data_IF_284751101881
#
_entry.id   IF_284751101881
#
_cell.length_a   1.000
_cell.length_b   1.000
_cell.length_c   1.000
_cell.angle_alpha   90.00
_cell.angle_beta   90.00
_cell.angle_gamma   90.00
#
_symmetry.space_group_name_H-M   'P 1'
#
loop_
_entity.id
_entity.type
_entity.pdbx_description
1 polymer ?
#
# COMPACT_ATOMS: atom_id res chain seq x y z
N UNK A 1 -20.57 25.95 -14.93
CA UNK A 1 -19.97 25.01 -16.21
C UNK A 1 -21.11 23.79 -15.40
N UNK A 2 -21.41 22.87 -16.28
CA UNK A 2 -21.92 21.79 -15.96
C UNK A 2 -20.73 20.23 -16.53
N UNK A 3 -20.82 19.45 -15.12
CA UNK A 3 -20.12 18.32 -15.75
C UNK A 3 -19.89 17.35 -14.96
N UNK A 4 -19.94 16.03 -14.88
CA UNK A 4 -19.67 14.75 -14.51
C UNK A 4 -18.98 15.22 -12.50
N UNK A 5 -19.73 14.44 -11.94
CA UNK A 5 -19.10 15.11 -10.49
C UNK A 5 -17.54 14.60 -10.20
N UNK A 6 -17.22 13.03 -10.71
CA UNK A 6 -15.87 13.22 -10.54
C UNK A 6 -14.83 13.66 -11.54
N UNK A 7 -15.12 14.17 -12.95
CA UNK A 7 -14.71 15.68 -13.00
C UNK A 7 -14.98 16.83 -12.85
N UNK A 8 -15.74 17.31 -12.57
CA UNK A 8 -15.67 18.76 -12.20
C UNK A 8 -14.98 18.73 -10.50
N UNK A 9 -15.14 17.77 -10.09
CA UNK A 9 -14.40 17.91 -8.74
C UNK A 9 -13.13 18.16 -8.36
N UNK A 10 -12.20 17.31 -9.82
CA UNK A 10 -11.09 17.47 -10.15
C UNK A 10 -10.54 19.11 -10.76
N UNK A 11 -11.47 19.60 -11.81
CA UNK A 11 -11.71 20.96 -12.71
C UNK A 11 -11.24 21.73 -11.31
N UNK A 12 -12.04 21.49 -10.34
CA UNK A 12 -12.50 22.83 -9.44
C UNK A 12 -11.15 23.03 -8.54
N UNK A 13 -9.84 21.87 -8.58
CA UNK A 13 -8.97 21.73 -7.70
C UNK A 13 -9.05 21.20 -6.34
N UNK A 14 -10.20 20.24 -6.31
CA UNK A 14 -10.80 19.89 -5.07
C UNK A 14 -10.59 18.38 -4.53
N UNK A 15 -9.70 17.73 -6.06
CA UNK A 15 -9.38 16.32 -5.64
C UNK A 15 -8.22 16.24 -7.06
N UNK A 16 -6.73 16.07 -6.51
CA UNK A 16 -5.74 15.32 -7.61
C UNK A 16 -6.27 14.91 -8.93
N UNK A 17 -6.76 13.84 -8.62
CA UNK A 17 -7.51 12.80 -9.71
C UNK A 17 -8.81 12.16 -9.69
N UNK A 18 -9.67 11.86 -10.75
CA UNK A 18 -10.61 11.23 -11.10
C UNK A 18 -11.01 10.26 -10.15
N UNK A 19 -10.04 9.10 -9.80
CA UNK A 19 -10.16 8.21 -8.97
C UNK A 19 -9.95 8.37 -7.53
N UNK A 20 -9.32 9.62 -6.74
CA UNK A 20 -9.91 10.18 -5.62
C UNK A 20 -11.16 10.99 -5.20
N UNK A 21 -11.55 11.43 -6.50
CA UNK A 21 -12.82 12.10 -6.32
C UNK A 21 -14.15 10.97 -6.29
N UNK A 22 -13.62 9.99 -7.07
CA UNK A 22 -14.92 8.61 -7.01
C UNK A 22 -14.47 7.97 -6.12
N UNK A 23 -13.51 7.90 -5.40
CA UNK A 23 -13.84 7.22 -3.94
C UNK A 23 -14.55 8.10 -2.54
N UNK A 24 -14.13 9.23 -2.80
CA UNK A 24 -14.87 10.42 -1.81
C UNK A 24 -16.17 10.84 -2.56
N UNK A 25 -16.89 10.42 -3.38
CA UNK A 25 -17.88 10.57 -3.95
C UNK A 25 -18.88 8.94 -3.35
N UNK A 26 -17.87 7.66 -3.34
CA UNK A 26 -18.15 6.40 -2.69
C UNK A 26 -18.79 6.40 -1.26
N UNK A 27 -17.67 7.13 -1.04
CA UNK A 27 -17.51 6.80 0.44
C UNK A 27 -18.83 7.88 1.48
N UNK A 28 -19.54 8.48 0.45
CA UNK A 28 -20.17 9.85 0.90
C UNK A 28 -19.63 11.09 1.00
N UNK A 29 -18.53 11.27 0.76
CA UNK A 29 -17.58 12.02 1.43
C UNK A 29 -18.06 13.71 0.62
N UNK A 30 -18.99 13.80 -0.48
CA UNK A 30 -18.76 14.70 -1.24
C UNK A 30 -20.90 15.21 -1.19
N UNK A 31 -20.86 16.55 -0.92
CA UNK A 31 -22.27 17.29 -1.21
C UNK A 31 -22.44 18.07 -1.92
N UNK A 32 -23.31 18.38 -2.88
CA UNK A 32 -23.29 19.61 -3.70
C UNK A 32 -25.05 20.41 -3.13
N UNK A 33 -25.18 21.19 -2.95
CA UNK A 33 -25.96 22.20 -1.85
C UNK A 33 -26.57 21.61 -1.03
N UNK A 34 -25.85 20.90 -0.44
CA UNK A 34 -26.24 20.08 1.33
C UNK A 34 -26.74 18.77 0.87
N UNK A 35 -26.70 18.31 -0.37
CA UNK A 35 -27.47 17.18 -0.90
C UNK A 35 -26.17 15.79 -1.37
N UNK A 36 -25.77 14.82 -0.56
CA UNK A 36 -25.06 14.05 -0.99
C UNK A 36 -24.99 13.99 -2.26
N UNK A 37 -23.80 13.51 -3.12
CA UNK A 37 -23.73 13.23 -4.58
C UNK A 37 -23.33 11.85 -4.71
N UNK A 38 -24.35 11.32 -5.07
CA UNK A 38 -24.68 9.60 -5.05
C UNK A 38 -23.92 8.66 -6.00
N UNK A 39 -23.38 9.61 -7.44
CA UNK A 39 -22.62 8.74 -8.12
C UNK A 39 -21.66 9.55 -8.76
N UNK A 40 -20.57 9.24 -8.88
CA UNK A 40 -19.39 9.83 -9.83
C UNK A 40 -19.71 10.38 -10.78
N UNK A 41 -21.06 9.84 -11.98
CA UNK A 41 -21.01 10.09 -13.32
C UNK A 41 -23.00 11.22 -13.17
N UNK A 42 -23.19 11.62 -11.51
CA UNK A 42 -23.56 12.46 -11.24
C UNK A 42 -23.41 14.19 -12.09
N UNK A 43 -24.38 14.62 -12.69
CA UNK A 43 -23.85 15.86 -13.43
C UNK A 43 -24.04 16.89 -12.24
N UNK A 44 -23.08 17.76 -12.20
CA UNK A 44 -22.87 18.94 -10.74
C UNK A 44 -22.73 20.53 -11.46
N UNK A 45 -23.15 21.18 -11.38
CA UNK A 45 -22.77 22.72 -11.79
C UNK A 45 -21.08 23.14 -11.03
N UNK A 46 -20.86 24.02 -11.49
CA UNK A 46 -19.47 24.77 -10.54
C UNK A 46 -20.09 25.86 -10.05
N UNK A 47 -21.11 25.85 -9.99
CA UNK A 47 -21.76 27.28 -8.99
C UNK A 47 -22.21 26.16 -8.09
N UNK A 48 -22.39 25.16 -8.12
CA UNK A 48 -22.85 24.51 -6.62
C UNK A 48 -22.37 24.49 -5.20
N UNK A 49 -22.72 25.21 -4.34
CA UNK A 49 -22.03 24.68 -2.85
C UNK A 49 -21.77 23.57 -2.79
N UNK A 50 -20.37 23.06 -2.92
CA UNK A 50 -19.85 21.55 -2.85
C UNK A 50 -18.78 21.35 -2.01
N UNK A 51 -19.23 20.85 -0.85
CA UNK A 51 -18.29 20.34 0.28
C UNK A 51 -18.03 19.15 -0.13
N UNK A 52 -16.54 18.91 0.06
CA UNK A 52 -15.74 17.52 -0.46
C UNK A 52 -14.30 17.06 0.57
N UNK A 53 -14.55 15.71 0.98
CA UNK A 53 -13.26 15.85 1.87
C UNK A 53 -12.82 14.18 1.04
N UNK A 54 -11.62 13.70 1.83
CA UNK A 54 -11.02 12.67 1.16
C UNK A 54 -11.53 11.40 1.81
N UNK A 55 -11.90 10.43 1.09
CA UNK A 55 -12.22 9.29 1.46
C UNK A 55 -11.35 8.44 2.68
N UNK A 56 -10.53 8.76 2.29
CA UNK A 56 -9.30 8.20 4.28
C UNK A 56 -7.90 9.28 3.83
N UNK A 57 -7.39 9.39 4.66
CA UNK A 57 -6.38 10.72 5.10
C UNK A 57 -5.08 10.28 4.02
N UNK A 58 -4.79 9.08 4.09
CA UNK A 58 -3.49 8.72 3.22
C UNK A 58 -3.09 8.90 1.56
N UNK A 59 -2.13 9.10 1.17
CA UNK A 59 -2.03 9.70 -0.39
C UNK A 59 -2.87 8.21 -1.30
N UNK A 60 -2.70 7.00 -0.77
CA UNK A 60 -3.88 6.32 -1.43
C UNK A 60 -4.52 4.93 -0.73
N UNK A 61 -5.13 4.62 -1.51
CA UNK A 61 -5.87 3.18 -0.73
C UNK A 61 -4.84 2.32 0.19
N UNK A 62 -3.48 1.65 -0.24
CA UNK A 62 -2.38 1.32 0.26
C UNK A 62 -2.62 1.57 1.50
N UNK A 63 -2.86 2.91 1.96
CA UNK A 63 -2.32 3.59 3.48
C UNK A 63 -3.65 2.67 4.24
N UNK A 64 -4.85 2.36 4.06
CA UNK A 64 -5.81 2.07 4.60
C UNK A 64 -5.43 0.10 5.31
N UNK A 65 -4.37 -0.57 4.68
CA UNK A 65 -4.07 -1.75 4.59
C UNK A 65 -2.96 -1.77 5.43
N UNK A 66 -2.00 -0.90 5.44
CA UNK A 66 -0.59 -1.01 6.73
C UNK A 66 -1.42 -0.45 7.56
N UNK A 67 -2.18 0.87 7.69
CA UNK A 67 -2.51 1.17 9.29
C UNK A 67 -3.40 0.12 9.52
N UNK A 68 -4.17 -1.07 8.77
CA UNK A 68 -5.11 -1.99 9.54
C UNK A 68 -4.24 -2.76 9.95
N UNK A 69 -2.73 -3.72 9.33
CA UNK A 69 -1.50 -4.50 9.75
C UNK A 69 -1.36 -3.41 11.23
N UNK A 70 -1.00 -2.91 11.15
CA UNK A 70 -0.01 -2.10 11.94
C UNK A 70 -0.85 -2.27 13.18
N UNK A 71 -2.06 -1.58 13.69
CA UNK A 71 -3.13 -1.77 14.65
C UNK A 71 -3.39 -3.41 15.23
N UNK A 72 -3.85 -4.13 14.27
CA UNK A 72 -4.06 -5.57 14.45
C UNK A 72 -2.98 -6.33 14.82
N UNK A 73 -1.41 -6.12 14.46
CA UNK A 73 -0.40 -6.60 15.49
C UNK A 73 0.20 -6.21 16.37
N UNK A 74 -0.02 -4.76 16.69
CA UNK A 74 0.61 -4.29 17.70
C UNK A 74 1.98 -3.50 17.13
N UNK A 75 1.90 -2.85 15.95
CA UNK A 75 3.69 -2.30 15.40
C UNK A 75 3.73 -1.20 15.42
N UNK A 76 4.08 -0.70 16.45
CA UNK A 76 4.64 1.05 16.35
C UNK A 76 5.75 1.08 15.29
N UNK A 77 5.61 2.31 14.63
CA UNK A 77 6.24 2.67 13.84
C UNK A 77 7.64 4.24 14.26
N UNK A 78 6.95 4.51 15.17
CA UNK A 78 7.77 6.01 15.93
C UNK A 78 8.91 5.47 16.27
N UNK A 79 9.73 6.18 15.58
CA UNK A 79 11.26 6.37 15.90
C UNK A 79 11.73 5.92 15.14
N UNK A 80 11.42 4.78 14.69
CA UNK A 80 12.11 3.42 13.19
C UNK A 80 12.85 3.83 12.09
N UNK A 81 13.73 3.59 11.70
CA UNK A 81 14.33 3.16 10.50
C UNK A 81 13.23 2.14 9.96
N UNK A 82 12.67 2.65 8.47
CA UNK A 82 11.83 1.74 8.03
C UNK A 82 12.18 1.51 6.61
N UNK A 83 12.26 0.43 6.24
CA UNK A 83 12.00 0.42 4.44
C UNK A 83 10.83 0.10 3.65
N UNK A 84 9.98 0.09 2.92
CA UNK A 84 8.71 0.21 2.24
C UNK A 84 9.14 -0.20 0.96
N UNK A 85 8.91 -1.30 0.41
CA UNK A 85 8.87 -2.14 -0.70
C UNK A 85 8.15 -2.09 -1.42
N UNK A 86 7.91 -1.33 -2.67
CA UNK A 86 6.85 -1.30 -3.44
C UNK A 86 6.09 -0.15 -3.32
N UNK A 87 6.64 0.94 -3.18
CA UNK A 87 6.36 2.37 -2.19
C UNK A 87 5.17 2.95 -3.34
N UNK A 88 5.19 2.18 -4.60
CA UNK A 88 4.25 2.86 -5.75
C UNK A 88 3.78 4.39 -5.40
N UNK A 89 2.83 4.77 -5.47
CA UNK A 89 2.44 6.28 -4.94
C UNK A 89 3.53 6.80 -3.26
N UNK A 90 3.30 5.78 -2.08
CA UNK A 90 3.63 6.30 -1.28
C UNK A 90 2.70 5.89 -0.52
N UNK A 91 1.52 4.60 -0.52
CA UNK A 91 1.12 5.11 0.84
C UNK A 91 0.98 4.36 1.89
N UNK A 92 2.19 3.65 1.74
CA UNK A 92 2.22 3.01 2.85
C UNK A 92 3.36 3.62 3.50
N UNK A 93 4.33 4.34 2.45
CA UNK A 93 5.33 5.54 3.36
C UNK A 93 4.77 6.92 3.99
N UNK A 94 3.29 7.01 3.49
CA UNK A 94 2.17 8.32 4.63
C UNK A 94 1.63 7.73 6.00
N UNK A 95 1.37 6.85 5.72
CA UNK A 95 0.99 5.67 6.89
C UNK A 95 2.48 6.11 8.13
N UNK A 96 3.59 4.67 7.36
CA UNK A 96 4.57 5.13 8.54
C UNK A 96 5.04 6.35 9.24
N UNK A 97 5.35 7.64 8.17
CA UNK A 97 5.43 9.09 8.34
C UNK A 97 4.96 9.36 9.85
N UNK A 98 3.33 9.54 9.37
CA UNK A 98 1.82 9.84 10.05
C UNK A 98 2.04 9.02 11.61
N UNK A 99 2.39 8.03 11.78
CA UNK A 99 3.15 7.27 12.77
C UNK A 99 4.16 7.52 13.70
N UNK A 100 5.15 8.54 12.89
CA UNK A 100 5.99 8.91 13.70
C UNK A 100 7.44 8.21 13.32
N UNK A 101 7.81 7.41 12.65
CA UNK A 101 8.79 6.71 11.10
C UNK A 101 9.48 8.14 11.56
N UNK A 102 10.73 7.98 12.20
CA UNK A 102 12.01 8.38 12.31
C UNK A 102 12.62 9.08 10.72
N UNK A 103 12.77 7.78 9.77
CA UNK A 103 13.20 7.58 8.32
C UNK A 103 12.58 6.88 7.70
N UNK A 104 11.99 7.21 6.48
CA UNK A 104 11.45 5.78 5.05
C UNK A 104 12.43 6.09 3.68
N UNK A 105 12.99 4.77 3.80
CA UNK A 105 13.60 4.20 2.15
C UNK A 105 12.54 3.76 1.54
N UNK A 106 11.89 4.62 0.75
CA UNK A 106 10.53 4.18 -0.20
C UNK A 106 11.00 3.63 -1.45
N UNK A 107 10.98 2.24 -1.60
CA UNK A 107 11.48 1.68 -2.98
C UNK A 107 10.85 0.93 -4.04
N UNK A 108 10.81 1.15 -5.50
CA UNK A 108 9.81 0.89 -6.29
C UNK A 108 10.48 1.02 -7.45
N UNK A 109 10.40 -0.33 -8.82
CA UNK A 109 10.89 -0.21 -10.11
C UNK A 109 9.85 1.01 -11.27
N UNK A 110 9.20 1.57 -10.21
CA UNK A 110 8.22 2.53 -11.38
C UNK A 110 8.98 4.01 -11.02
N UNK A 111 8.59 4.95 -11.73
CA UNK A 111 8.92 6.74 -12.18
C UNK A 111 8.07 7.33 -12.05
N UNK A 112 8.50 8.41 -11.00
CA UNK A 112 7.83 9.64 -11.51
C UNK A 112 6.28 9.37 -11.23
N UNK A 113 6.00 8.09 -9.86
CA UNK A 113 5.01 7.72 -9.49
C UNK A 113 4.49 8.06 -7.70
N UNK A 114 5.59 8.20 -7.21
CA UNK A 114 5.57 8.93 -5.91
C UNK A 114 5.00 9.80 -5.20
N UNK A 115 4.23 10.15 -4.64
CA UNK A 115 3.20 11.52 -4.07
C UNK A 115 4.20 12.78 -3.93
N UNK A 116 3.92 13.97 -4.71
CA UNK A 116 5.02 15.31 -4.99
C UNK A 116 5.11 15.66 -3.49
N UNK A 117 3.87 15.70 -2.39
CA UNK A 117 3.92 15.84 -0.84
C UNK A 117 4.71 14.73 -0.06
N UNK A 118 4.96 13.60 -0.32
CA UNK A 118 6.37 12.96 0.23
C UNK A 118 7.39 13.29 -0.49
N UNK A 119 7.38 13.44 -1.56
CA UNK A 119 8.96 13.59 -2.09
C UNK A 119 9.52 14.38 -1.41
N UNK A 120 9.15 15.79 -0.78
CA UNK A 120 9.73 16.68 0.05
C UNK A 120 10.24 16.36 1.38
N UNK A 121 9.35 15.57 1.68
CA UNK A 121 9.67 15.10 3.21
C UNK A 121 10.97 14.87 3.92
N UNK A 122 11.75 15.63 4.37
CA UNK A 122 13.52 15.25 4.83
C UNK A 122 13.26 13.78 5.68
N UNK A 123 12.36 13.29 5.73
CA UNK A 123 12.42 11.97 6.83
C UNK A 123 11.91 10.81 5.59
N UNK A 124 12.47 11.30 4.37
CA UNK A 124 12.12 9.91 3.07
C UNK A 124 13.13 10.26 2.13
N UNK A 125 13.96 8.99 1.94
CA UNK A 125 14.86 8.51 0.62
C UNK A 125 13.88 8.09 -0.16
N UNK A 126 13.39 8.71 -1.47
CA UNK A 126 12.95 7.74 -2.49
C UNK A 126 13.74 7.32 -3.53
N UNK A 127 13.56 6.06 -3.58
CA UNK A 127 14.48 5.10 -4.51
C UNK A 127 13.43 4.75 -5.69
N UNK A 128 13.19 5.61 -6.48
CA UNK A 128 12.30 5.16 -7.89
C UNK A 128 13.19 4.69 -9.31
N UNK A 129 12.51 3.68 -9.99
CA UNK A 129 13.42 3.06 -10.51
C UNK A 129 14.50 2.03 -10.22
N UNK A 130 14.24 1.64 -9.00
CA UNK A 130 15.19 0.87 -8.68
C UNK A 130 14.65 -0.39 -8.12
N UNK A 131 15.15 -0.87 -8.11
CA UNK A 131 14.86 -3.03 -7.83
C UNK A 131 15.50 -3.05 -6.72
N UNK A 132 14.29 -3.65 -5.79
CA UNK A 132 15.00 -3.82 -4.79
C UNK A 132 15.67 -5.55 -4.39
N UNK A 133 15.75 -6.17 -5.27
CA UNK A 133 16.50 -7.23 -5.65
C UNK A 133 18.15 -7.00 -5.66
N UNK A 134 18.18 -5.67 -5.86
CA UNK A 134 19.57 -5.19 -6.10
C UNK A 134 19.97 -3.99 -5.11
N UNK A 135 19.20 -3.99 -4.07
CA UNK A 135 19.79 -3.08 -2.94
C UNK A 135 20.67 -3.61 -2.41
N UNK A 136 21.17 -2.27 -1.74
CA UNK A 136 22.67 -2.62 -1.19
C UNK A 136 22.37 -1.55 0.19
N UNK A 137 23.22 -2.11 1.65
CA UNK A 137 23.68 -1.42 2.45
C UNK A 137 23.54 0.28 2.49
N UNK A 138 24.34 0.39 1.25
CA UNK A 138 24.77 1.69 1.24
C UNK A 138 23.66 2.80 0.70
N UNK A 139 22.39 2.00 -0.13
CA UNK A 139 21.59 2.36 -0.91
C UNK A 139 20.30 2.69 0.26
N UNK A 140 20.37 1.84 1.47
CA UNK A 140 19.54 1.51 2.27
C UNK A 140 19.56 2.94 3.19
N UNK A 141 21.39 2.81 3.76
CA UNK A 141 21.88 4.04 4.20
C UNK A 141 22.33 2.88 6.07
N UNK A 142 20.67 3.20 6.50
CA UNK A 142 20.89 2.29 7.92
C UNK A 142 20.35 1.00 7.88
N UNK A 143 20.24 0.02 8.84
CA UNK A 143 20.08 -1.01 8.78
C UNK A 143 18.05 -0.78 9.37
N UNK A 144 17.29 -1.25 8.27
CA UNK A 144 15.99 -1.06 8.76
C UNK A 144 15.55 -1.94 10.13
N UNK A 145 14.92 -1.10 10.93
CA UNK A 145 14.30 -2.11 12.10
C UNK A 145 12.91 -2.65 11.82
N UNK A 146 12.04 -1.89 10.49
CA UNK A 146 10.84 -1.93 10.33
C UNK A 146 10.86 -2.02 8.63
N UNK A 147 10.62 -3.40 7.93
CA UNK A 147 10.30 -3.85 6.72
C UNK A 147 8.36 -3.08 6.79
N UNK A 148 8.22 -2.96 5.67
CA UNK A 148 6.92 -2.97 5.03
C UNK A 148 6.74 -3.56 3.71
N UNK A 149 5.93 -4.13 2.91
CA UNK A 149 5.96 -4.35 1.13
C UNK A 149 4.22 -4.43 0.93
N UNK A 150 4.29 -3.69 -0.39
CA UNK A 150 2.82 -3.80 -1.26
C UNK A 150 3.38 -4.52 -2.61
N UNK A 151 4.44 -5.09 -2.55
CA UNK A 151 4.89 -5.41 -4.06
C UNK A 151 3.54 -6.13 -4.85
N UNK A 152 3.29 -5.60 -6.00
CA UNK A 152 2.73 -6.37 -7.65
C UNK A 152 3.47 -6.92 -8.18
N UNK A 153 2.99 -7.90 -8.62
CA UNK A 153 3.44 -8.72 -10.21
C UNK A 153 4.55 -9.44 -10.36
N UNK A 154 5.20 -9.98 -8.98
CA UNK A 154 6.19 -10.40 -8.73
C UNK A 154 6.02 -11.40 -7.50
N UNK A 155 6.49 -12.63 -7.18
CA UNK A 155 6.41 -13.59 -6.16
C UNK A 155 7.15 -13.12 -4.98
N UNK A 156 6.48 -13.23 -3.83
CA UNK A 156 7.19 -12.39 -2.48
C UNK A 156 8.45 -13.52 -2.13
N UNK A 157 8.83 -14.40 -2.53
CA UNK A 157 9.77 -14.85 -2.80
C UNK A 157 11.51 -14.72 -3.37
N UNK A 158 10.77 -14.18 -4.41
CA UNK A 158 12.31 -13.57 -5.05
C UNK A 158 12.43 -12.30 -4.76
N UNK A 159 11.38 -11.75 -4.45
CA UNK A 159 11.71 -10.08 -4.44
C UNK A 159 12.27 -10.18 -3.01
N UNK A 160 11.96 -10.65 -1.89
CA UNK A 160 12.40 -10.13 -0.65
C UNK A 160 13.50 -11.10 0.10
N UNK A 161 14.22 -11.77 -0.56
CA UNK A 161 15.66 -12.29 -0.27
C UNK A 161 16.91 -10.81 -0.04
N UNK A 162 16.76 -10.14 -0.71
CA UNK A 162 17.66 -9.25 -0.40
C UNK A 162 17.38 -8.25 0.64
N UNK A 163 16.34 -7.73 0.58
CA UNK A 163 15.45 -6.29 1.21
C UNK A 163 15.98 -7.10 3.26
N UNK A 164 15.30 -8.80 3.03
CA UNK A 164 15.46 -9.21 4.30
C UNK A 164 16.67 -9.37 5.02
N UNK A 165 17.65 -9.45 4.20
CA UNK A 165 18.85 -9.55 5.04
C UNK A 165 19.42 -8.47 5.38
N UNK A 166 18.87 -7.21 4.59
CA UNK A 166 19.65 -6.06 4.74
C UNK A 166 18.90 -5.19 6.63
N UNK A 167 17.95 -5.95 6.87
CA UNK A 167 17.42 -5.76 8.10
C UNK A 167 18.24 -5.73 9.45
N UNK A 168 17.65 -4.79 10.55
CA UNK A 168 18.32 -5.61 12.18
C UNK A 168 17.91 -6.41 12.59
N UNK A 169 18.96 -6.99 13.40
CA UNK A 169 18.43 -8.25 13.89
C UNK A 169 17.16 -8.46 14.68
N UNK A 170 16.80 -6.87 15.14
CA UNK A 170 15.29 -6.86 16.07
C UNK A 170 14.42 -6.57 15.26
N UNK A 171 14.33 -6.13 14.01
CA UNK A 171 13.94 -6.04 13.27
C UNK A 171 12.23 -6.71 12.82
N UNK A 172 11.35 -6.12 12.56
CA UNK A 172 10.03 -6.34 11.93
C UNK A 172 9.61 -6.28 10.81
N UNK A 173 8.71 -7.12 10.48
CA UNK A 173 8.53 -6.91 9.04
C UNK A 173 6.36 -7.24 9.01
N UNK A 174 5.68 -6.36 8.32
CA UNK A 174 4.52 -6.01 8.27
C UNK A 174 4.19 -6.46 6.64
N UNK A 175 3.70 -7.01 5.74
CA UNK A 175 3.57 -7.35 4.47
C UNK A 175 2.39 -7.80 3.69
N UNK A 176 1.91 -6.96 2.45
CA UNK A 176 0.72 -7.67 1.95
C UNK A 176 1.39 -8.93 1.51
N UNK A 177 0.67 -10.25 1.47
CA UNK A 177 0.26 -11.41 0.58
C UNK A 177 -0.45 -11.04 -0.36
N UNK A 178 -0.73 -11.03 -1.89
CA UNK A 178 -1.50 -10.80 -3.10
C UNK A 178 -1.35 -12.38 -3.59
N UNK A 179 -2.80 -13.20 -3.46
CA UNK A 179 -2.58 -14.65 -3.83
C UNK A 179 -2.00 -14.57 -5.27
N UNK A 180 -2.69 -13.69 -6.27
CA UNK A 180 -2.71 -13.58 -7.71
C UNK A 180 -1.01 -13.66 -8.36
N UNK A 181 -0.11 -13.24 -7.18
CA UNK A 181 1.39 -13.24 -7.87
C UNK A 181 1.92 -14.51 -7.31
N UNK A 182 1.35 -15.20 -6.18
CA UNK A 182 1.89 -16.15 -5.31
C UNK A 182 1.34 -17.80 -5.80
N UNK A 183 0.50 -17.91 -6.25
CA UNK A 183 0.11 -19.02 -6.65
C UNK A 183 0.39 -19.39 -8.45
N UNK A 184 0.51 -20.23 -8.79
CA UNK A 184 0.25 -21.04 -9.93
C UNK A 184 -0.49 -20.06 -11.27
N UNK A 185 -0.13 -19.91 -12.34
CA UNK A 185 -1.04 -19.29 -13.92
C UNK A 185 -2.08 -19.58 -13.33
N UNK A 186 -2.11 -21.51 -13.51
CA UNK A 186 -3.39 -22.04 -13.26
C UNK A 186 -4.55 -21.94 -12.51
N UNK A 187 -4.20 -21.38 -11.51
CA UNK A 187 -4.95 -21.20 -10.31
C UNK A 187 -5.60 -19.62 -10.63
N UNK A 188 -5.00 -18.55 -11.55
CA UNK A 188 -5.30 -17.39 -11.92
C UNK A 188 -6.19 -17.06 -13.09
N UNK A 189 -8.05 -16.94 -12.50
CA UNK A 189 -8.95 -17.08 -13.47
C UNK A 189 -9.00 -15.67 -13.94
N UNK A 190 -9.92 -15.49 -15.06
CA UNK A 190 -10.31 -14.45 -15.66
C UNK A 190 -10.24 -13.20 -15.28
N UNK A 191 -9.77 -11.89 -15.42
CA UNK A 191 -9.43 -11.00 -14.87
C UNK A 191 -8.40 -10.83 -14.08
N UNK A 192 -7.37 -11.93 -13.56
CA UNK A 192 -6.11 -12.14 -12.37
C UNK A 192 -7.16 -12.51 -11.09
N UNK A 193 -8.26 -13.31 -11.19
CA UNK A 193 -8.97 -13.52 -9.80
C UNK A 193 -8.79 -14.14 -9.41
N UNK A 194 -7.88 -14.90 -8.12
CA UNK A 194 -8.06 -16.19 -7.51
C UNK A 194 -8.99 -16.17 -6.54
N UNK A 195 -10.15 -17.52 -7.62
CA UNK A 195 -11.34 -18.02 -6.55
C UNK A 195 -10.83 -19.73 -5.41
N UNK A 196 -9.70 -19.92 -5.97
CA UNK A 196 -8.96 -21.07 -5.48
C UNK A 196 -8.20 -21.20 -3.91
N UNK A 197 -9.68 -20.69 -2.82
CA UNK A 197 -8.83 -20.93 -1.81
C UNK A 197 -7.76 -21.42 -1.27
N UNK A 198 -8.04 -22.94 -1.35
CA UNK A 198 -6.77 -24.14 -1.35
C UNK A 198 -5.39 -23.83 -2.06
N UNK A 199 -5.96 -23.61 -3.18
CA UNK A 199 -4.47 -22.48 -4.13
C UNK A 199 -3.61 -21.53 -2.99
N UNK A 200 -4.62 -20.85 -2.75
CA UNK A 200 -4.06 -19.34 -2.25
C UNK A 200 -3.37 -19.79 -1.03
N UNK A 201 -3.98 -20.71 0.05
CA UNK A 201 -3.96 -21.27 1.67
C UNK A 201 -2.06 -22.26 1.48
N UNK A 202 -2.21 -23.22 0.28
CA UNK A 202 -1.09 -23.62 0.11
C UNK A 202 -0.12 -22.66 -0.40
N UNK A 203 -0.06 -21.83 -1.02
CA UNK A 203 0.68 -20.41 -1.08
C UNK A 203 1.47 -19.61 -0.38
N UNK A 204 0.06 -19.83 0.75
CA UNK A 204 0.61 -18.77 2.12
C UNK A 204 1.50 -19.51 2.78
N UNK A 205 1.16 -20.78 3.32
CA UNK A 205 1.95 -21.80 4.04
C UNK A 205 3.72 -22.00 3.32
N UNK A 206 3.47 -21.96 2.02
CA UNK A 206 4.89 -22.29 1.39
C UNK A 206 5.79 -21.01 1.65
N UNK A 207 5.18 -19.79 1.43
CA UNK A 207 5.66 -18.71 1.59
C UNK A 207 5.94 -18.26 3.13
N UNK A 208 5.05 -18.57 3.86
CA UNK A 208 5.62 -18.67 5.52
C UNK A 208 6.69 -19.43 5.91
N UNK A 209 6.50 -21.02 5.17
CA UNK A 209 8.33 -21.64 5.30
C UNK A 209 9.02 -20.93 4.98
N UNK A 210 8.92 -20.30 4.03
CA UNK A 210 10.76 -19.90 2.99
C UNK A 210 10.85 -18.77 4.15
N UNK A 211 10.02 -17.53 4.56
CA UNK A 211 10.12 -16.85 5.62
C UNK A 211 11.01 -17.58 6.40
N UNK A 212 10.55 -18.46 7.24
CA UNK A 212 11.05 -18.91 8.34
C UNK A 212 12.74 -19.26 7.80
N UNK A 213 12.79 -20.26 6.77
CA UNK A 213 14.09 -20.14 6.24
C UNK A 213 14.96 -18.97 6.10
N UNK A 214 14.56 -17.96 5.86
CA UNK A 214 15.12 -17.14 6.25
C UNK A 214 15.77 -16.45 7.75
N UNK A 215 15.08 -16.87 8.69
CA UNK A 215 15.04 -16.63 9.60
C UNK A 215 14.14 -15.30 10.38
N UNK A 216 12.63 -14.97 9.41
CA UNK A 216 11.66 -14.56 9.51
C UNK A 216 10.47 -15.07 9.98
N UNK A 217 10.35 -16.11 11.30
CA UNK A 217 9.09 -16.69 11.00
C UNK A 217 7.80 -15.79 10.67
N UNK A 218 6.95 -16.32 10.36
CA UNK A 218 5.73 -15.38 10.74
C UNK A 218 4.79 -15.73 11.46
N UNK A 219 4.57 -14.77 12.67
CA UNK A 219 3.83 -14.86 13.79
C UNK A 219 1.92 -14.51 13.82
N UNK A 220 1.83 -14.08 12.82
CA UNK A 220 0.52 -13.51 12.92
C UNK A 220 0.39 -13.62 11.49
N UNK A 221 -1.30 -13.31 11.21
CA UNK A 221 -2.18 -13.11 9.63
C UNK A 221 -3.49 -12.52 9.65
N UNK A 222 -3.91 -11.82 9.28
CA UNK A 222 -4.54 -10.72 8.95
C UNK A 222 -5.66 -10.12 7.51
N UNK A 223 -6.86 -10.84 7.64
CA UNK A 223 -7.37 -10.19 6.12
C UNK A 223 -6.99 -8.61 5.75
N UNK A 224 -6.88 -8.42 5.03
CA UNK A 224 -7.09 -6.38 4.53
C UNK A 224 -8.08 -6.56 4.64
N UNK A 225 -8.50 -5.01 5.00
CA UNK A 225 -9.57 -4.33 5.09
C UNK A 225 -10.47 -3.85 4.43
N UNK A 226 -9.49 -4.02 2.92
CA UNK A 226 -10.14 -3.73 1.56
C UNK A 226 -9.67 -4.58 0.66
N UNK A 227 -9.83 -5.11 -0.70
CA UNK A 227 -9.32 -5.61 -1.53
C UNK A 227 -8.74 -5.26 -2.32
N UNK A 228 -8.07 -6.21 -3.43
CA UNK A 228 -6.76 -5.48 -4.48
C UNK A 228 -7.83 -4.58 -5.56
N UNK A 229 -7.06 -3.66 -6.47
CA UNK A 229 -7.37 -2.77 -7.53
C UNK A 229 -8.31 -4.14 -8.18
N UNK A 230 -7.81 -4.98 -8.21
CA UNK A 230 -8.13 -6.14 -9.25
C UNK A 230 -9.79 -7.25 -8.64
N UNK A 231 -9.59 -6.83 -7.51
CA UNK A 231 -10.65 -6.90 -6.66
C UNK A 231 -10.51 -8.35 -5.86
N UNK A 232 -9.25 -9.21 -5.67
CA UNK A 232 -8.58 -10.37 -4.99
C UNK A 232 -8.84 -10.06 -3.57
N UNK A 233 -8.92 -10.87 -2.69
CA UNK A 233 -8.86 -11.09 -1.24
C UNK A 233 -7.18 -10.77 -1.26
N UNK A 234 -6.80 -9.91 -0.32
CA UNK A 234 -5.13 -9.72 0.19
C UNK A 234 -5.17 -9.85 1.81
N UNK A 235 -4.14 -10.73 2.15
CA UNK A 235 -4.17 -10.92 3.23
C UNK A 235 -2.60 -10.46 3.80
N UNK A 236 -2.80 -9.53 5.37
CA UNK A 236 -1.44 -8.93 5.57
C UNK A 236 -0.55 -10.51 6.38
N UNK A 237 0.57 -9.94 6.67
CA UNK A 237 1.47 -11.13 6.93
C UNK A 237 2.15 -10.05 8.59
N UNK A 238 2.36 -10.35 9.58
CA UNK A 238 3.62 -9.95 10.53
C UNK A 238 4.86 -10.92 10.86
N UNK A 239 6.19 -10.63 10.40
CA UNK A 239 7.00 -11.59 10.79
C UNK A 239 8.14 -10.99 11.63
N UNK A 240 8.93 -11.37 12.71
CA UNK A 240 9.97 -10.68 13.60
C UNK A 240 11.42 -11.83 13.30
N UNK A 241 12.07 -11.19 12.88
CA UNK A 241 13.32 -11.25 12.71
C UNK A 241 14.13 -12.33 13.85
N UNK A 242 14.59 -13.55 14.02
CA UNK A 242 14.73 -14.39 15.29
C UNK A 242 16.19 -14.46 15.25
#
# INVERSE_FOLDING_TARGET
>A
MKDRADKLLVSLGLFESRAAARAAIEAGRVTAAGVRVAKPSQTLSSDDDITATPAHPYVSRGGLKLAHGLAVFGVDPAGRYCLDIGASTGGFTDVLLRAGARHVVAVDVGRGQFHHSLAGDPRVTSLEAQDARTLTARLVGEAPTLLVCDASFIALEKLLAVPVSLADRAAEFVGLFKPQFQVGREHVGKGGLVTDTEASDRAAEAFASWMAGQGWPIRAWTDSPITGGDGNAERLFHAVRA
#
